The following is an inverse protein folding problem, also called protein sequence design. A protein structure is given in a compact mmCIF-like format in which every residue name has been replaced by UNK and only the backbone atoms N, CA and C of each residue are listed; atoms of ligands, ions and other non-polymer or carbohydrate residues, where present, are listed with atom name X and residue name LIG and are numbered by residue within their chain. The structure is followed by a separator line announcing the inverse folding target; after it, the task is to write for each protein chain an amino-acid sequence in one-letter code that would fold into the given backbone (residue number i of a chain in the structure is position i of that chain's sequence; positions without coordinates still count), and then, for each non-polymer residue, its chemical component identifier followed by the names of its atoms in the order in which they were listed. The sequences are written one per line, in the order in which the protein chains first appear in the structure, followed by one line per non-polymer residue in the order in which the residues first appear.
data_IF_544569682365
#
_entry.id   IF_544569682365
#
_cell.length_a   1.000
_cell.length_b   1.000
_cell.length_c   1.000
_cell.angle_alpha   90.00
_cell.angle_beta   90.00
_cell.angle_gamma   90.00
#
_symmetry.space_group_name_H-M   'P 1'
#
loop_
_entity.id
_entity.type
_entity.pdbx_description
1 polymer ?
#
# COMPACT_ATOMS: atom_id res chain seq x y z
N UNK A 1 10.83 -20.66 -5.36
CA UNK A 1 9.67 -20.87 -5.12
C UNK A 1 8.60 -20.23 -5.35
N UNK A 2 7.91 -20.47 -5.70
CA UNK A 2 6.36 -19.57 -6.69
C UNK A 2 5.60 -19.31 -5.80
N UNK A 3 5.09 -18.02 -5.27
CA UNK A 3 3.99 -17.24 -4.97
C UNK A 3 2.88 -18.10 -5.51
N UNK A 4 2.37 -17.97 -4.64
CA UNK A 4 0.42 -18.17 -4.84
C UNK A 4 0.00 -17.40 -6.09
N UNK A 5 -0.80 -18.10 -7.00
CA UNK A 5 -0.90 -17.00 -7.91
C UNK A 5 -2.18 -16.16 -6.91
N UNK A 6 -2.94 -16.44 -6.42
CA UNK A 6 -4.76 -15.79 -5.32
C UNK A 6 -3.54 -15.02 -4.57
N UNK A 7 -2.16 -15.32 -3.59
CA UNK A 7 -1.77 -14.31 -3.33
C UNK A 7 -1.28 -13.12 -3.56
N UNK A 8 -0.63 -13.05 -5.10
CA UNK A 8 -0.18 -12.39 -6.38
C UNK A 8 -1.73 -11.90 -6.25
N UNK A 9 -2.45 -12.03 -6.51
CA UNK A 9 -3.99 -11.08 -7.40
C UNK A 9 -3.97 -10.31 -6.18
N UNK A 10 -3.89 -10.70 -5.00
CA UNK A 10 -4.83 -9.84 -3.27
C UNK A 10 -3.65 -8.61 -3.43
N UNK A 11 -2.08 -9.38 -3.52
CA UNK A 11 -0.73 -8.24 -3.43
C UNK A 11 -1.41 -6.94 -4.96
N UNK A 12 -1.70 -7.57 -5.73
CA UNK A 12 -1.54 -6.09 -7.21
C UNK A 12 -2.60 -5.61 -6.98
N UNK A 13 -4.20 -6.18 -6.14
CA UNK A 13 -5.14 -5.73 -5.88
C UNK A 13 -4.83 -4.35 -4.77
N UNK A 14 -4.10 -4.53 -3.64
CA UNK A 14 -3.65 -3.68 -2.86
C UNK A 14 -2.84 -2.65 -3.50
N UNK A 15 -1.87 -3.02 -4.47
CA UNK A 15 -0.79 -1.87 -5.02
C UNK A 15 -1.72 -1.06 -5.92
N UNK A 16 -3.00 -1.89 -6.35
CA UNK A 16 -3.78 -0.96 -7.33
C UNK A 16 -4.72 -0.01 -6.82
N UNK A 17 -5.08 -0.45 -5.59
CA UNK A 17 -6.42 0.62 -4.62
C UNK A 17 -4.91 1.62 -3.99
N UNK A 18 -4.09 1.20 -3.69
CA UNK A 18 -3.15 2.44 -2.90
C UNK A 18 -2.56 3.31 -3.99
N UNK A 19 -2.57 3.01 -5.12
CA UNK A 19 -1.48 3.65 -6.11
C UNK A 19 -2.74 4.92 -6.29
N UNK A 20 -4.10 4.34 -6.12
CA UNK A 20 -4.90 4.93 -6.96
C UNK A 20 -5.74 5.85 -5.69
N UNK A 21 -4.69 5.88 -4.51
CA UNK A 21 -4.96 6.72 -3.66
C UNK A 21 -6.23 6.51 -2.20
N UNK A 22 -6.58 5.09 -2.71
CA UNK A 22 -7.52 4.66 -1.88
C UNK A 22 -6.97 4.55 -0.30
N UNK A 23 -7.64 3.94 1.21
CA UNK A 23 -7.58 3.73 2.17
C UNK A 23 -7.99 2.36 1.40
N UNK A 24 -7.04 1.33 2.70
CA UNK A 24 -7.83 -0.18 2.42
C UNK A 24 -7.71 -0.23 3.82
N UNK A 25 -8.70 -1.13 4.82
CA UNK A 25 -8.86 -1.71 5.79
C UNK A 25 -8.50 -3.04 5.78
N UNK A 26 -7.27 -4.00 6.17
CA UNK A 26 -7.14 -4.90 6.72
C UNK A 26 -7.71 -5.61 7.81
N UNK A 27 -8.95 -6.00 8.19
CA UNK A 27 -8.87 -6.82 9.24
C UNK A 27 -8.46 -7.77 9.73
N UNK A 28 -8.38 -6.98 11.53
CA UNK A 28 -7.43 -7.78 12.00
C UNK A 28 -6.09 -7.71 12.04
N UNK A 29 -5.71 -6.27 11.18
CA UNK A 29 -4.27 -5.76 11.33
C UNK A 29 -4.36 -4.70 11.18
N UNK A 30 -5.24 -3.74 10.83
CA UNK A 30 -5.35 -2.23 10.46
C UNK A 30 -5.57 -1.57 9.24
N UNK A 31 -4.88 -0.89 8.99
CA UNK A 31 -5.37 0.47 7.72
C UNK A 31 -4.21 0.79 6.62
N UNK A 32 -4.09 0.71 6.04
CA UNK A 32 -3.26 1.38 4.83
C UNK A 32 -3.71 2.49 4.22
N UNK A 33 -3.02 3.55 4.18
CA UNK A 33 -3.13 4.95 3.59
C UNK A 33 -2.07 5.04 3.02
N UNK A 34 -2.77 6.11 1.96
CA UNK A 34 -1.29 7.28 1.33
C UNK A 34 -1.18 8.39 1.93
N UNK A 35 -0.35 9.09 2.15
CA UNK A 35 -0.19 10.47 2.91
C UNK A 35 0.65 11.30 1.87
N UNK A 36 -0.09 11.97 1.73
CA UNK A 36 0.26 13.22 0.57
C UNK A 36 1.57 14.05 1.23
N UNK A 37 2.60 14.41 0.91
CA UNK A 37 3.38 15.45 1.75
C UNK A 37 3.23 16.12 0.46
N UNK A 38 3.41 17.30 0.83
CA UNK A 38 3.65 19.01 0.29
C UNK A 38 4.64 19.14 -0.42
N UNK A 39 4.82 20.44 -1.26
CA UNK A 39 6.41 20.56 -1.39
C UNK A 39 7.25 21.58 -0.61
N UNK A 40 8.23 21.21 -0.56
CA UNK A 40 8.78 21.81 0.49
C UNK A 40 10.36 22.72 -0.20
N UNK A 41 10.66 23.42 0.06
CA UNK A 41 11.89 24.02 -0.33
C UNK A 41 12.88 24.23 0.32
N UNK A 42 14.05 23.63 -0.54
CA UNK A 42 15.27 23.84 0.40
C UNK A 42 16.34 24.96 0.85
N UNK A 43 16.32 25.98 -0.61
CA UNK A 43 16.63 26.83 -0.24
C UNK A 43 16.27 27.93 -1.64
N UNK A 44 16.67 28.72 -2.24
CA UNK A 44 15.99 30.12 -2.86
C UNK A 44 15.96 28.85 -4.80
N UNK A 45 16.70 27.94 -4.91
CA UNK A 45 16.87 27.41 -5.84
C UNK A 45 16.54 25.89 -6.48
N UNK A 46 15.70 25.24 -5.35
CA UNK A 46 15.59 23.81 -5.20
C UNK A 46 14.27 23.67 -4.29
N UNK A 47 13.39 22.63 -4.55
CA UNK A 47 12.28 22.71 -4.43
C UNK A 47 12.01 21.01 -3.87
N UNK A 48 11.82 20.08 -2.65
CA UNK A 48 10.97 18.83 -2.98
C UNK A 48 9.91 19.15 -3.29
N UNK A 49 9.45 18.23 -4.83
CA UNK A 49 8.60 18.06 -5.27
C UNK A 49 7.07 17.12 -3.89
N UNK A 50 6.25 17.43 -4.18
CA UNK A 50 5.10 17.10 -3.39
C UNK A 50 5.12 15.25 -3.94
N UNK A 51 5.21 14.81 -2.30
CA UNK A 51 5.41 13.08 -2.68
C UNK A 51 4.41 12.44 -1.96
N UNK A 52 4.12 10.91 -2.11
CA UNK A 52 3.12 9.98 -1.27
C UNK A 52 4.00 8.95 -1.03
N UNK A 53 3.20 8.94 0.25
CA UNK A 53 3.90 7.83 0.99
C UNK A 53 3.03 6.76 2.03
N UNK A 54 3.40 5.70 1.56
CA UNK A 54 1.58 4.91 1.96
C UNK A 54 2.32 4.81 3.99
N UNK A 55 1.63 4.65 4.55
CA UNK A 55 1.55 4.84 6.05
C UNK A 55 0.30 3.74 6.70
N UNK A 56 0.68 2.83 7.99
CA UNK A 56 -0.27 2.30 8.54
C UNK A 56 -0.48 2.90 10.08
N UNK A 57 -2.10 2.77 10.11
CA UNK A 57 -2.71 2.85 11.39
C UNK A 57 -3.90 1.56 11.95
N UNK A 58 -3.51 1.65 13.16
CA UNK A 58 -4.18 0.69 13.88
C UNK A 58 -5.83 0.82 13.89
N UNK A 59 -6.05 1.83 13.14
CA UNK A 59 -7.54 2.07 13.61
C UNK A 59 -8.31 2.01 11.94
N UNK A 60 -9.26 1.63 11.95
CA UNK A 60 -10.36 0.94 11.14
C UNK A 60 -10.59 2.45 9.90
N UNK A 61 -9.78 2.44 9.09
CA UNK A 61 -10.26 3.52 7.80
C UNK A 61 -10.34 2.79 6.46
N UNK A 62 -11.20 3.59 5.26
CA UNK A 62 -11.16 3.63 4.62
C UNK A 62 -12.40 2.11 4.49
N UNK A 63 -11.91 1.81 2.92
CA UNK A 63 -12.48 0.26 2.45
C UNK A 63 -12.20 -1.09 2.74
N UNK A 64 -12.89 -2.00 3.60
CA UNK A 64 -12.12 -3.33 3.93
C UNK A 64 -11.56 -4.11 2.42
N UNK A 65 -10.51 -4.79 2.90
CA UNK A 65 -9.90 -5.37 1.90
C UNK A 65 -10.88 -6.30 1.21
N UNK A 66 -11.84 -7.24 1.96
CA UNK A 66 -12.36 -8.01 1.84
C UNK A 66 -13.64 -7.45 0.59
N UNK A 67 -14.43 -6.06 1.06
CA UNK A 67 -14.71 -5.83 -0.18
C UNK A 67 -14.34 -5.34 -1.28
N UNK A 68 -13.21 -5.32 -1.51
CA UNK A 68 -12.39 -5.44 -2.89
C UNK A 68 -12.45 -6.26 -3.66
N UNK A 69 -11.62 -7.50 -2.21
CA UNK A 69 -11.81 -8.82 -3.01
C UNK A 69 -13.12 -9.07 -3.90
N UNK A 70 -14.31 -8.65 -2.89
CA UNK A 70 -15.80 -8.93 -3.78
C UNK A 70 -15.94 -8.33 -5.09
N UNK A 71 -15.59 -7.09 -5.05
CA UNK A 71 -15.63 -6.84 -6.15
C UNK A 71 -14.51 -6.96 -7.75
N UNK A 72 -13.68 -7.34 -7.20
CA UNK A 72 -12.45 -7.17 -8.18
C UNK A 72 -12.54 -9.23 -8.24
N UNK A 73 -12.99 -9.88 -7.50
CA UNK A 73 -13.58 -11.51 -8.01
C UNK A 73 -14.73 -11.72 -8.23
N UNK A 74 -15.58 -11.33 -8.42
CA UNK A 74 -17.19 -11.11 -8.85
C UNK A 74 -17.45 -12.19 -8.01
N UNK A 75 -17.61 -12.22 -6.58
CA UNK A 75 -17.91 -13.68 -5.53
C UNK A 75 -18.54 -12.59 -4.22
N UNK A 76 -19.27 -13.73 -3.63
CA UNK A 76 -19.75 -12.95 -2.57
C UNK A 76 -18.61 -12.88 -1.32
N UNK A 77 -19.43 -12.29 -0.09
CA UNK A 77 -18.36 -12.01 0.74
C UNK A 77 -18.22 -13.43 1.39
N UNK A 78 -18.43 -14.67 1.76
CA UNK A 78 -17.98 -15.03 2.13
C UNK A 78 -16.79 -16.15 1.67
N UNK A 79 -16.72 -16.16 0.24
CA UNK A 79 -15.99 -16.59 -0.69
C UNK A 79 -14.43 -15.34 -0.52
N UNK A 80 -14.91 -13.73 -0.51
CA UNK A 80 -14.21 -12.94 -0.66
C UNK A 80 -13.38 -13.00 1.12
N UNK A 81 -13.82 -13.24 2.04
CA UNK A 81 -13.13 -13.48 3.63
C UNK A 81 -12.23 -14.81 3.37
N UNK A 82 -12.89 -16.00 2.61
CA UNK A 82 -11.62 -16.84 2.79
C UNK A 82 -10.71 -16.37 1.77
N UNK A 83 -10.66 -16.05 0.99
CA UNK A 83 -9.36 -15.90 0.02
C UNK A 83 -8.64 -14.49 1.10
N UNK A 84 -9.08 -13.76 1.74
CA UNK A 84 -8.53 -12.95 2.56
C UNK A 84 -7.92 -13.42 3.18
N UNK A 85 -8.62 -14.72 4.47
CA UNK A 85 -7.70 -15.19 4.90
C UNK A 85 -6.64 -16.08 4.84
N UNK A 86 -6.99 -16.66 3.87
CA UNK A 86 -5.86 -17.26 3.08
C UNK A 86 -4.30 -16.37 2.83
N UNK A 87 -4.68 -15.04 2.26
CA UNK A 87 -3.57 -14.27 1.54
C UNK A 87 -3.23 -13.58 3.01
N UNK A 88 -3.77 -13.46 4.42
CA UNK A 88 -3.04 -13.14 5.54
C UNK A 88 -2.34 -14.19 6.07
N UNK A 89 -2.71 -15.53 5.50
CA UNK A 89 -1.89 -16.63 6.56
C UNK A 89 -0.70 -16.50 5.42
N UNK A 90 -0.13 -16.11 3.97
CA UNK A 90 0.47 -16.34 3.66
C UNK A 90 1.56 -15.36 3.32
N UNK A 91 1.14 -14.07 3.66
CA UNK A 91 1.68 -13.00 4.43
C UNK A 91 2.51 -12.38 5.34
N UNK A 92 1.26 -13.34 6.31
CA UNK A 92 1.98 -12.87 7.94
C UNK A 92 3.66 -14.10 7.94
N UNK A 93 4.74 -12.92 8.41
CA UNK A 93 5.72 -14.12 8.98
C UNK A 93 5.52 -13.01 10.76
N UNK A 94 6.61 -13.91 11.13
CA UNK A 94 7.11 -13.74 12.58
C UNK A 94 7.40 -12.28 12.72
N UNK A 95 6.42 -11.42 13.53
CA UNK A 95 6.07 -9.84 13.78
C UNK A 95 5.96 -9.11 12.26
N UNK A 96 5.97 -9.97 11.65
CA UNK A 96 6.34 -9.09 10.04
C UNK A 96 4.69 -9.20 8.79
N UNK A 97 4.50 -8.76 8.32
CA UNK A 97 3.48 -8.70 6.89
C UNK A 97 4.14 -8.48 5.85
N UNK A 98 4.57 -9.20 5.00
CA UNK A 98 4.92 -8.75 3.54
C UNK A 98 4.28 -8.85 2.67
N UNK A 99 4.02 -7.55 2.04
CA UNK A 99 3.28 -7.64 0.85
C UNK A 99 4.04 -7.04 -0.82
N UNK A 100 4.51 -8.29 -1.53
CA UNK A 100 5.43 -8.09 -2.55
C UNK A 100 4.57 -7.42 -3.33
N UNK A 101 5.63 -6.61 -3.39
CA UNK A 101 5.80 -5.11 -4.85
C UNK A 101 4.74 -4.13 -4.09
N UNK A 102 4.45 -3.97 -2.61
CA UNK A 102 3.92 -2.92 -1.96
C UNK A 102 4.61 -2.37 -0.85
N UNK A 103 5.12 -3.40 -0.06
CA UNK A 103 6.43 -3.03 1.06
C UNK A 103 5.81 -4.17 2.38
N UNK A 104 6.37 -3.57 3.25
CA UNK A 104 6.43 -5.32 4.58
C UNK A 104 5.95 -4.03 5.74
N UNK A 105 5.57 -4.53 6.63
CA UNK A 105 4.91 -3.70 7.83
C UNK A 105 5.71 -4.95 8.88
N UNK A 106 6.05 -3.44 10.07
CA UNK A 106 6.79 -4.28 11.31
C UNK A 106 6.02 -3.62 12.53
N UNK A 107 5.58 -4.09 12.83
CA UNK A 107 5.25 -3.26 14.12
C UNK A 107 3.86 -2.93 13.31
N UNK A 108 3.73 -1.44 13.72
CA UNK A 108 2.96 -0.50 13.57
C UNK A 108 3.53 0.36 12.65
N UNK A 109 4.82 0.11 12.21
CA UNK A 109 5.64 0.97 11.00
C UNK A 109 5.76 0.01 9.60
N UNK A 110 4.99 0.72 8.42
CA UNK A 110 5.03 -0.01 7.22
C UNK A 110 6.10 0.96 6.33
N UNK A 111 7.15 -0.04 5.99
CA UNK A 111 8.51 0.51 5.10
C UNK A 111 7.82 -0.12 3.41
N UNK A 112 7.81 0.96 2.59
CA UNK A 112 7.25 0.50 1.44
C UNK A 112 8.83 0.27 0.91
N UNK A 113 8.41 -0.66 -0.87
CA UNK A 113 9.01 -1.13 -1.33
C UNK A 113 9.43 -0.02 -2.35
N UNK A 114 10.86 -0.07 -2.74
CA UNK A 114 11.63 0.98 -3.37
C UNK A 114 10.85 1.11 -4.67
N UNK A 115 10.09 -0.31 -5.51
CA UNK A 115 9.57 -0.24 -6.79
C UNK A 115 8.19 0.56 -7.00
N UNK A 116 7.62 0.03 -5.29
CA UNK A 116 6.17 0.81 -5.46
C UNK A 116 6.18 2.36 -5.16
N UNK A 117 7.04 2.68 -4.36
CA UNK A 117 7.25 4.35 -4.37
C UNK A 117 7.77 4.68 -5.55
N UNK A 118 8.56 4.22 -6.20
CA UNK A 118 8.52 4.93 -7.63
C UNK A 118 7.08 5.30 -8.67
N UNK A 119 6.03 3.65 -8.45
CA UNK A 119 5.02 3.95 -8.82
C UNK A 119 4.12 5.06 -8.05
N UNK A 120 3.98 5.25 -6.74
CA UNK A 120 3.36 6.41 -6.33
C UNK A 120 4.18 7.91 -6.59
N UNK A 121 5.39 7.86 -6.60
CA UNK A 121 6.22 9.36 -7.01
C UNK A 121 6.99 9.14 -8.42
N UNK A 122 5.95 8.97 -9.58
CA UNK A 122 6.87 8.58 -10.89
C UNK A 122 8.31 10.00 -11.30
N UNK A 123 7.84 11.53 -10.35
CA UNK A 123 9.13 12.43 -10.69
C UNK A 123 10.14 12.09 -9.51
N UNK A 124 9.80 11.27 -9.27
CA UNK A 124 11.16 10.47 -7.86
C UNK A 124 10.89 11.57 -6.62
N UNK A 125 11.66 11.51 -5.82
CA UNK A 125 11.94 12.73 -4.96
C UNK A 125 12.85 13.21 -4.75
N UNK A 126 14.30 13.56 -5.92
CA UNK A 126 14.94 14.64 -6.01
C UNK A 126 14.87 15.70 -5.83
N UNK A 127 15.32 16.87 -4.98
CA UNK A 127 15.08 17.98 -5.27
C UNK A 127 14.84 18.49 -6.71
N UNK A 128 14.01 19.08 -6.91
CA UNK A 128 14.21 20.04 -8.60
C UNK A 128 14.73 21.10 -8.03
N UNK A 129 15.55 22.10 -9.41
CA UNK A 129 15.98 23.07 -9.54
C UNK A 129 14.75 24.07 -10.08
N UNK A 130 14.03 25.08 -9.48
CA UNK A 130 13.06 26.23 -9.74
C UNK A 130 14.15 26.55 -10.87
N UNK A 131 13.60 27.00 -11.92
CA UNK A 131 13.72 28.14 -12.99
C UNK A 131 12.67 29.40 -12.66
N UNK A 132 13.42 30.16 -12.85
CA UNK A 132 12.48 32.09 -12.79
C UNK A 132 12.83 32.01 -14.66
#
# INVERSE_FOLDING_TARGET
MSANPMTEQVNRLIANRLAAGCELFLPGVGSLYVEQRGARRLDDERVVPPCRAVNFTTQEQGVSLIDEIVRAAHCDHEKAQSIYDRWLDSVVGERTLTISGVGELKGNRFNSDPEFEMVLNPYGFDPVRIRE
#
